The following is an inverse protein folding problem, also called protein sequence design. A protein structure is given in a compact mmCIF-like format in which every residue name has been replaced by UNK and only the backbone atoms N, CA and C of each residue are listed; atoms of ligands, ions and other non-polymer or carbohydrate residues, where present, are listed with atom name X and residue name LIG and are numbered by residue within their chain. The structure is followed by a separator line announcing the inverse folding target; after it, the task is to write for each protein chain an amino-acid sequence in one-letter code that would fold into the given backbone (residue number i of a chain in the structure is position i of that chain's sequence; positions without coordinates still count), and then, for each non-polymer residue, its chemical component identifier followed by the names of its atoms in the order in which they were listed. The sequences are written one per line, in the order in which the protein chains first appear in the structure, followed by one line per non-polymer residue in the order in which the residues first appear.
data_IF_742710366992
#
_entry.id   IF_742710366992
#
_cell.length_a   1.000
_cell.length_b   1.000
_cell.length_c   1.000
_cell.angle_alpha   90.00
_cell.angle_beta   90.00
_cell.angle_gamma   90.00
#
_symmetry.space_group_name_H-M   'P 1'
#
loop_
_entity.id
_entity.type
_entity.pdbx_description
1 polymer ?
#
# COMPACT_ATOMS: atom_id res chain seq x y z
N UNK A 1 15.69 -1.39 -12.49
CA UNK A 1 14.77 -0.99 -11.82
C UNK A 1 14.15 -2.02 -11.52
N UNK A 2 14.31 -2.09 -9.85
CA UNK A 2 13.25 -2.65 -9.74
C UNK A 2 12.07 -3.55 -9.76
N UNK A 3 11.12 -4.08 -9.78
CA UNK A 3 9.84 -4.13 -9.92
C UNK A 3 9.56 -4.44 -8.74
N UNK A 4 8.14 -3.96 -8.17
CA UNK A 4 6.78 -3.95 -7.10
C UNK A 4 7.73 -5.42 -6.62
N UNK A 5 7.16 -6.51 -7.34
CA UNK A 5 7.52 -7.60 -6.57
C UNK A 5 8.81 -8.17 -5.97
N UNK A 6 10.06 -7.20 -6.84
CA UNK A 6 11.01 -7.18 -6.07
C UNK A 6 11.49 -6.46 -4.74
N UNK A 7 10.85 -5.07 -4.61
CA UNK A 7 10.67 -4.51 -3.56
C UNK A 7 10.13 -5.01 -2.95
N UNK A 8 9.16 -5.95 -2.69
CA UNK A 8 8.03 -6.50 -1.44
C UNK A 8 8.03 -8.15 -0.94
N UNK A 9 9.40 -8.62 -2.10
CA UNK A 9 10.02 -10.04 -1.64
C UNK A 9 10.50 -10.52 -0.22
N UNK A 10 10.81 -9.74 0.92
CA UNK A 10 11.15 -9.96 2.53
C UNK A 10 10.49 -9.12 2.88
N UNK A 11 9.04 -9.15 2.13
CA UNK A 11 7.54 -8.81 3.44
C UNK A 11 6.45 -10.02 3.69
N UNK A 12 5.71 -10.37 4.47
CA UNK A 12 4.45 -11.03 4.55
C UNK A 12 3.43 -9.98 4.61
N UNK A 13 2.76 -10.13 3.38
CA UNK A 13 1.95 -9.32 2.82
C UNK A 13 0.64 -9.53 3.39
N UNK A 14 0.91 -10.80 3.63
CA UNK A 14 -0.34 -11.59 4.83
C UNK A 14 -0.79 -11.47 5.99
N UNK A 15 -1.61 -10.64 6.86
CA UNK A 15 -1.53 -10.12 7.91
C UNK A 15 -0.92 -9.19 8.18
N UNK A 16 -1.49 -8.07 8.49
CA UNK A 16 -0.91 -6.51 8.48
C UNK A 16 -2.15 -5.49 9.50
N UNK A 17 -1.21 -4.39 9.52
CA UNK A 17 -2.29 -3.27 10.05
C UNK A 17 -2.25 -2.46 9.60
N UNK A 18 -2.94 -0.94 8.78
CA UNK A 18 -2.67 0.40 8.43
C UNK A 18 -2.91 1.05 9.54
N UNK A 19 -1.52 1.35 9.78
CA UNK A 19 -1.81 2.56 10.96
C UNK A 19 -2.06 4.47 10.77
N UNK A 20 -1.89 4.45 9.17
CA UNK A 20 -2.12 6.13 9.29
C UNK A 20 -2.16 5.85 7.40
N UNK A 21 -3.65 6.57 6.77
CA UNK A 21 -3.83 6.56 5.56
C UNK A 21 -3.91 8.35 5.34
N UNK A 22 -3.05 9.10 4.60
CA UNK A 22 -3.39 10.43 4.26
C UNK A 22 -3.36 10.77 2.58
N UNK A 23 -4.33 11.51 1.88
CA UNK A 23 -4.58 11.68 0.81
C UNK A 23 -4.15 13.46 0.39
N UNK A 24 -3.86 13.47 -0.66
CA UNK A 24 -3.36 15.27 -0.92
C UNK A 24 -4.03 15.14 -2.36
N UNK A 25 -5.22 15.64 -2.70
CA UNK A 25 -5.72 15.01 -4.16
C UNK A 25 -6.18 17.02 -4.42
N UNK A 26 -5.95 17.12 -5.01
CA UNK A 26 -6.21 18.97 -5.92
C UNK A 26 -6.82 18.81 -7.42
N UNK A 27 -8.19 18.56 -7.84
CA UNK A 27 -9.33 18.51 -8.74
C UNK A 27 -8.91 19.47 -10.05
N UNK A 28 -8.26 20.91 -9.52
CA UNK A 28 -8.60 22.10 -10.35
C UNK A 28 -6.60 23.04 -9.76
N UNK A 29 -5.59 22.36 -10.35
CA UNK A 29 -4.69 23.55 -10.02
C UNK A 29 -3.95 24.32 -11.00
N UNK A 30 -4.00 24.80 -11.82
CA UNK A 30 -2.55 24.88 -13.04
C UNK A 30 -0.99 24.39 -13.04
N UNK A 31 -1.14 23.39 -13.80
CA UNK A 31 0.29 22.87 -14.44
C UNK A 31 0.93 21.91 -13.39
N UNK A 32 0.32 22.03 -11.83
CA UNK A 32 0.98 20.90 -11.40
C UNK A 32 -0.38 20.18 -10.27
N UNK A 33 -0.98 19.22 -10.71
CA UNK A 33 -1.63 18.31 -9.91
C UNK A 33 -1.16 17.65 -8.87
N UNK A 34 -1.50 17.92 -7.68
CA UNK A 34 -1.03 17.44 -6.73
C UNK A 34 -2.14 16.39 -6.65
N UNK A 35 -1.85 14.89 -6.38
CA UNK A 35 -2.42 13.62 -6.63
C UNK A 35 -1.33 13.03 -5.90
N UNK A 36 -1.35 13.34 -4.51
CA UNK A 36 -0.80 11.92 -3.95
C UNK A 36 -1.77 10.95 -2.58
N UNK A 37 -0.94 10.26 -2.58
CA UNK A 37 -1.51 9.08 -1.21
C UNK A 37 -0.39 8.83 -0.30
N UNK A 38 -0.42 8.58 0.79
CA UNK A 38 0.50 7.92 2.12
C UNK A 38 0.18 7.16 2.55
N UNK A 39 0.43 5.90 2.95
CA UNK A 39 -0.08 5.20 3.87
C UNK A 39 1.37 4.39 4.77
N UNK A 40 1.32 4.47 5.83
CA UNK A 40 2.36 3.44 6.90
C UNK A 40 1.07 2.25 7.47
N UNK A 41 1.97 1.20 7.10
CA UNK A 41 1.41 -0.28 7.32
C UNK A 41 3.03 -0.75 8.04
N UNK A 42 2.06 -1.46 8.49
CA UNK A 42 2.62 -2.35 10.01
C UNK A 42 2.51 -4.12 9.68
N UNK A 43 3.85 -4.52 9.29
CA UNK A 43 3.37 -5.72 8.72
C UNK A 43 4.59 -6.63 8.94
N UNK A 44 5.07 -7.99 8.46
CA UNK A 44 6.33 -8.39 8.80
C UNK A 44 7.03 -8.78 8.12
N UNK A 45 8.59 -8.18 8.33
CA UNK A 45 9.81 -8.86 7.58
C UNK A 45 10.75 -9.99 7.89
N UNK A 46 11.20 -10.42 6.76
CA UNK A 46 11.94 -11.95 7.63
C UNK A 46 13.51 -11.06 7.47
N UNK A 47 13.57 -11.66 8.51
CA UNK A 47 15.09 -11.50 9.45
C UNK A 47 16.10 -12.69 9.10
N UNK A 48 17.61 -12.43 9.72
CA UNK A 48 17.77 -13.51 9.17
C UNK A 48 17.54 -14.73 10.53
N UNK A 49 17.41 -16.09 9.76
CA UNK A 49 17.28 -17.11 10.33
C UNK A 49 15.55 -17.41 10.05
N UNK A 50 15.29 -16.73 9.18
CA UNK A 50 13.63 -17.19 9.12
C UNK A 50 12.72 -16.54 9.87
N UNK A 51 13.22 -15.65 11.10
CA UNK A 51 12.03 -15.04 11.35
C UNK A 51 11.86 -13.78 11.33
N UNK A 52 10.50 -13.91 11.35
CA UNK A 52 9.76 -12.49 11.24
C UNK A 52 9.58 -11.68 12.24
N UNK A 53 9.84 -10.18 11.81
CA UNK A 53 9.92 -8.95 12.62
C UNK A 53 9.06 -8.12 12.30
N UNK A 54 8.50 -7.61 13.36
CA UNK A 54 7.80 -6.19 12.68
C UNK A 54 8.18 -5.57 11.83
N UNK A 55 7.63 -4.70 10.53
CA UNK A 55 8.89 -3.74 9.92
C UNK A 55 7.36 -2.92 9.61
N UNK A 56 7.52 -1.06 9.88
CA UNK A 56 6.72 -0.30 9.09
C UNK A 56 6.99 0.25 8.09
N UNK A 57 6.09 -0.26 6.88
CA UNK A 57 6.28 0.46 5.73
C UNK A 57 5.89 1.55 5.54
N UNK A 58 6.54 2.85 5.01
CA UNK A 58 5.92 3.38 4.21
C UNK A 58 5.69 3.58 2.93
N UNK A 59 4.50 3.86 2.35
CA UNK A 59 4.44 3.69 0.94
C UNK A 59 3.71 5.17 0.72
N UNK A 60 4.54 5.48 -0.91
CA UNK A 60 3.77 6.78 -1.08
C UNK A 60 4.08 6.51 -2.70
N UNK A 61 2.20 6.94 -3.45
CA UNK A 61 2.05 7.12 -4.30
C UNK A 61 1.90 8.47 -5.45
N UNK A 62 2.22 8.39 -6.00
CA UNK A 62 2.60 9.68 -6.76
C UNK A 62 1.93 9.73 -8.25
N UNK A 63 1.01 10.69 -8.76
CA UNK A 63 0.20 11.07 -9.74
C UNK A 63 -0.99 9.59 -9.59
N UNK A 64 -1.83 9.70 -8.82
CA UNK A 64 -3.18 9.15 -8.05
C UNK A 64 -3.84 9.18 -9.24
N UNK A 65 -4.50 8.22 -9.74
CA UNK A 65 -5.22 8.54 -10.64
C UNK A 65 -6.54 7.67 -10.44
N UNK A 66 -6.88 6.59 -9.33
CA UNK A 66 -8.30 6.49 -8.97
C UNK A 66 -8.00 5.79 -7.31
N UNK A 67 -8.75 6.09 -6.52
CA UNK A 67 -9.25 6.07 -5.12
C UNK A 67 -9.99 5.31 -5.08
N UNK A 68 -10.56 4.44 -4.40
CA UNK A 68 -11.48 3.83 -3.90
C UNK A 68 -11.69 3.37 -2.21
N UNK A 69 -12.11 4.04 -1.43
CA UNK A 69 -12.34 3.86 -0.23
C UNK A 69 -13.76 3.17 0.15
N UNK A 70 -13.96 2.35 0.63
CA UNK A 70 -15.29 1.28 0.81
C UNK A 70 -14.89 0.90 2.64
N UNK A 71 -14.32 1.37 3.30
CA UNK A 71 -13.96 0.96 4.42
C UNK A 71 -14.54 1.34 5.80
N UNK A 72 -14.91 0.52 6.48
CA UNK A 72 -14.91 0.41 8.00
C UNK A 72 -13.73 0.89 9.38
N UNK A 73 -13.03 2.03 8.80
CA UNK A 73 -12.03 2.52 9.61
C UNK A 73 -11.98 1.91 11.25
N UNK A 74 -13.17 1.38 11.88
CA UNK A 74 -13.02 0.60 13.34
C UNK A 74 -11.94 -0.36 13.06
N UNK A 75 -11.74 -1.04 12.17
CA UNK A 75 -11.12 -1.90 11.77
C UNK A 75 -9.62 -1.56 11.09
N UNK A 76 -8.59 -1.47 11.49
CA UNK A 76 -6.91 -0.92 10.74
C UNK A 76 -5.95 -2.57 10.22
N UNK A 77 -7.12 -3.22 10.82
CA UNK A 77 -5.92 -4.41 9.87
C UNK A 77 -6.70 -5.83 9.23
N UNK A 78 -6.09 -5.76 8.36
CA UNK A 78 -5.94 -6.48 6.81
C UNK A 78 -5.00 -7.93 6.92
N UNK A 79 -6.25 -9.39 5.91
CA UNK A 79 -5.72 -10.29 5.98
C UNK A 79 -4.59 -10.51 4.72
N UNK A 80 -4.65 -9.66 3.63
CA UNK A 80 -4.23 -9.64 2.59
C UNK A 80 -3.67 -8.29 1.67
N UNK A 81 -2.60 -8.31 0.62
CA UNK A 81 -2.55 -6.91 -0.15
C UNK A 81 -2.18 -7.62 -1.49
N UNK A 82 -2.86 -6.87 -2.03
CA UNK A 82 -2.42 -6.98 -3.82
C UNK A 82 -1.56 -5.93 -3.77
N UNK A 83 -0.26 -6.10 -4.59
CA UNK A 83 0.48 -5.06 -5.01
C UNK A 83 0.88 -5.57 -6.31
N UNK A 84 0.84 -4.33 -7.09
CA UNK A 84 1.49 -5.17 -8.72
C UNK A 84 1.64 -3.70 -9.95
N UNK A 85 2.31 -4.09 -11.04
CA UNK A 85 2.17 -3.16 -11.63
C UNK A 85 1.06 -3.82 -12.52
N UNK A 86 0.09 -3.13 -13.10
CA UNK A 86 -1.20 -3.46 -13.96
C UNK A 86 -1.15 -2.53 -15.68
N UNK A 87 -0.23 -1.91 -15.69
CA UNK A 87 0.15 -1.40 -16.71
C UNK A 87 1.39 -0.91 -16.87
N UNK A 88 2.14 0.04 -17.97
CA UNK A 88 3.21 0.35 -17.66
C UNK A 88 3.35 1.75 -16.87
N UNK A 89 4.08 1.97 -15.89
CA UNK A 89 4.34 2.79 -14.68
C UNK A 89 2.55 3.40 -14.35
N UNK A 90 1.90 1.75 -14.23
CA UNK A 90 0.66 1.74 -13.43
C UNK A 90 0.82 0.85 -12.23
N UNK A 91 0.51 1.44 -10.72
CA UNK A 91 0.57 0.92 -9.82
C UNK A 91 -0.46 0.74 -9.71
N UNK A 92 -1.15 -0.37 -8.78
CA UNK A 92 -2.37 -1.40 -8.52
C UNK A 92 -2.13 -1.18 -7.02
N UNK A 93 -2.78 -0.78 -5.86
CA UNK A 93 -2.59 -1.55 -4.46
C UNK A 93 -3.83 -1.57 -3.72
N UNK A 94 -4.22 -2.59 -3.04
CA UNK A 94 -5.25 -2.84 -2.18
C UNK A 94 -4.80 -3.94 -1.03
N UNK A 95 -5.62 -3.22 -0.45
CA UNK A 95 -5.51 -3.79 1.36
C UNK A 95 -7.30 -4.93 1.37
N UNK A 96 -7.04 -5.69 1.78
CA UNK A 96 -8.24 -6.18 2.18
C UNK A 96 -8.92 -7.17 0.92
N UNK A 97 -8.36 -7.63 -0.29
CA UNK A 97 -8.58 -7.94 -1.71
C UNK A 97 -10.08 -8.44 -2.10
N UNK A 98 -11.29 -8.58 -2.10
CA UNK A 98 -12.08 -9.13 -2.54
C UNK A 98 -11.71 -10.61 -3.18
N UNK A 99 -11.83 -11.69 -2.00
CA UNK A 99 -11.72 -13.18 -3.02
C UNK A 99 -9.62 -13.36 -2.78
N UNK A 100 -9.49 -12.76 -2.58
CA UNK A 100 -7.78 -13.33 -2.22
C UNK A 100 -7.12 -13.77 -2.74
N UNK A 101 -7.42 -13.86 -4.22
CA UNK A 101 -6.79 -14.23 -5.69
C UNK A 101 -5.25 -14.18 -5.58
N UNK A 102 -5.17 -12.18 -5.00
CA UNK A 102 -3.75 -12.21 -5.39
C UNK A 102 -3.94 -11.17 -6.46
N UNK A 103 -4.92 -10.73 -7.52
CA UNK A 103 -5.24 -10.23 -8.18
C UNK A 103 -5.89 -8.85 -8.01
N UNK A 104 -6.22 -8.10 -8.68
CA UNK A 104 -7.09 -6.76 -8.62
C UNK A 104 -8.70 -6.91 -9.19
N UNK A 105 -9.46 -6.63 -8.18
CA UNK A 105 -10.88 -6.98 -8.25
C UNK A 105 -11.56 -6.01 -8.20
N UNK A 106 -12.88 -5.45 -8.84
CA UNK A 106 -13.79 -4.56 -9.16
C UNK A 106 -14.58 -4.14 -7.55
N UNK A 107 -14.76 -5.17 -6.66
CA UNK A 107 -14.85 -4.99 -5.52
C UNK A 107 -13.74 -5.11 -4.53
N UNK A 108 -12.65 -4.64 -4.81
CA UNK A 108 -11.37 -4.34 -3.57
C UNK A 108 -12.17 -3.32 -3.16
N UNK A 109 -12.09 -2.59 -1.54
CA UNK A 109 -12.50 -2.18 -0.92
C UNK A 109 -12.01 -0.38 -0.48
N UNK A 110 -10.63 -0.88 -0.15
CA UNK A 110 -9.60 0.43 -0.04
C UNK A 110 -8.10 0.06 -1.32
N UNK A 111 -8.10 0.43 -2.38
CA UNK A 111 -8.04 0.63 -3.47
C UNK A 111 -6.89 1.79 -4.08
N UNK A 112 -6.23 1.82 -4.55
CA UNK A 112 -5.37 2.69 -5.17
C UNK A 112 -4.20 3.15 -6.29
N UNK A 113 -4.81 3.53 -7.22
CA UNK A 113 -4.17 3.46 -8.75
C UNK A 113 -3.18 4.28 -9.21
N UNK A 114 -1.94 4.39 -9.00
CA UNK A 114 -0.83 5.37 -9.05
C UNK A 114 0.03 5.54 -10.21
N UNK A 115 0.73 6.41 -10.68
CA UNK A 115 1.39 6.54 -11.61
C UNK A 115 3.50 5.62 -11.12
N UNK A 116 3.32 6.13 -9.97
CA UNK A 116 4.40 6.00 -9.16
C UNK A 116 4.11 5.48 -7.81
N UNK A 117 5.24 4.62 -7.40
CA UNK A 117 5.39 4.44 -5.88
C UNK A 117 6.76 3.93 -5.34
N UNK A 118 6.80 4.70 -3.92
CA UNK A 118 8.01 4.46 -3.01
C UNK A 118 7.55 3.60 -2.18
N UNK A 119 8.42 2.83 -1.51
CA UNK A 119 8.57 1.98 -0.28
C UNK A 119 9.79 2.19 0.08
N UNK A 120 10.05 2.25 1.75
CA UNK A 120 10.72 2.61 2.41
C UNK A 120 10.08 2.29 3.92
N UNK A 121 11.45 1.21 4.72
CA UNK A 121 11.24 1.08 6.24
C UNK A 121 11.20 2.29 7.05
N UNK A 122 10.11 2.43 7.68
CA UNK A 122 9.68 3.29 8.87
C UNK A 122 10.54 2.93 10.30
N UNK A 123 10.04 4.02 10.88
CA UNK A 123 10.84 3.66 12.36
C UNK A 123 9.28 3.38 12.98
N UNK A 124 9.06 2.21 14.08
CA UNK A 124 8.16 1.53 14.86
C UNK A 124 8.40 3.01 15.78
N UNK A 125 7.72 3.47 15.90
CA UNK A 125 7.78 4.41 17.58
C UNK A 125 7.07 3.53 18.53
N UNK A 126 7.66 3.29 19.58
CA UNK A 126 7.33 2.51 20.72
C UNK A 126 5.67 2.88 20.84
N UNK A 127 4.85 1.98 20.10
CA UNK A 127 3.23 1.81 20.82
C UNK A 127 2.90 0.53 21.13
N UNK A 128 3.60 0.31 22.24
CA UNK A 128 2.95 -0.58 23.34
C UNK A 128 3.53 -0.02 24.81
#
# INVERSE_FOLDING_TARGET
MKTVEELLAGYALNDGEICSLKLDVDYAANNYLHRQAALEVLIRKEAAHNKWVPCLLKIQLSGVHRIVISEDFELSRYSDVVFKEIEERKYYLSFDPYGNLGEPHENDNLVFVASSVSVEEGVIQDRF
#
